data_IF_712626081837
#
_entry.id   IF_712626081837
#
_cell.length_a   1.000
_cell.length_b   1.000
_cell.length_c   1.000
_cell.angle_alpha   90.00
_cell.angle_beta   90.00
_cell.angle_gamma   90.00
#
_symmetry.space_group_name_H-M   'P 1'
#
loop_
_entity.id
_entity.type
_entity.pdbx_description
1 polymer ?
#
# COMPACT_ATOMS: atom_id res chain seq x y z
N UNK A 1 21.41 7.83 -9.74
CA UNK A 1 21.74 7.01 -8.52
C UNK A 1 19.62 7.11 -8.55
N UNK A 2 19.21 6.21 -9.04
CA UNK A 2 17.66 6.02 -9.07
C UNK A 2 16.81 5.94 -7.50
N UNK A 3 17.16 6.68 -6.91
CA UNK A 3 16.70 7.27 -5.24
C UNK A 3 14.88 6.66 -5.56
N UNK A 4 14.13 7.17 -6.55
CA UNK A 4 12.70 6.76 -6.48
C UNK A 4 12.66 5.19 -6.23
N UNK A 5 13.55 4.35 -6.92
CA UNK A 5 13.60 2.75 -6.87
C UNK A 5 14.04 2.44 -5.29
N UNK A 6 14.78 3.19 -4.30
CA UNK A 6 15.29 2.82 -3.03
C UNK A 6 13.97 3.46 -1.70
N UNK A 7 13.30 4.49 -2.57
CA UNK A 7 11.81 3.83 -1.50
C UNK A 7 10.90 3.41 -1.57
N UNK A 8 10.73 2.91 -3.03
CA UNK A 8 9.93 1.51 -3.12
C UNK A 8 10.61 0.48 -2.92
N UNK A 9 11.59 -0.26 -2.51
CA UNK A 9 12.37 -1.33 -1.76
C UNK A 9 12.15 -0.76 -0.53
N UNK A 10 12.52 0.49 0.27
CA UNK A 10 12.23 0.43 1.71
C UNK A 10 10.95 0.42 1.76
N UNK A 11 9.51 0.51 1.36
CA UNK A 11 8.33 0.02 1.74
C UNK A 11 8.23 -1.25 1.42
N UNK A 12 8.84 -1.84 0.24
CA UNK A 12 8.77 -3.19 0.46
C UNK A 12 9.59 -4.21 1.61
N UNK A 13 10.21 -3.50 2.15
CA UNK A 13 10.77 -4.10 3.27
C UNK A 13 10.17 -3.91 4.57
N UNK A 14 9.85 -2.62 4.67
CA UNK A 14 8.51 -2.23 5.86
C UNK A 14 7.76 -3.63 5.77
N UNK A 15 7.30 -3.81 5.32
CA UNK A 15 6.17 -4.96 4.80
C UNK A 15 6.15 -6.23 5.74
N UNK A 16 7.47 -6.64 5.59
CA UNK A 16 7.65 -7.60 6.53
C UNK A 16 8.27 -7.44 8.14
N UNK A 17 8.69 -5.85 7.87
CA UNK A 17 9.44 -6.00 9.24
C UNK A 17 8.18 -5.92 10.42
N UNK A 18 7.17 -4.97 9.83
CA UNK A 18 5.41 -4.26 10.71
C UNK A 18 5.10 -5.70 10.72
N UNK A 19 4.95 -6.96 10.03
CA UNK A 19 4.11 -7.96 10.17
C UNK A 19 5.53 -8.81 11.46
N UNK A 20 6.68 -9.12 11.26
CA UNK A 20 7.54 -10.13 12.52
C UNK A 20 6.94 -8.74 13.49
N UNK A 21 7.09 -7.58 13.58
CA UNK A 21 6.75 -7.12 15.10
C UNK A 21 5.31 -7.14 15.49
N UNK A 22 4.20 -7.57 14.61
CA UNK A 22 3.05 -7.64 14.99
C UNK A 22 3.03 -8.56 16.14
N UNK A 23 3.78 -10.54 15.37
CA UNK A 23 3.75 -11.62 15.62
C UNK A 23 4.35 -11.31 17.13
N UNK A 24 5.28 -10.87 17.30
CA UNK A 24 6.83 -11.58 18.50
C UNK A 24 6.83 -10.65 19.45
N UNK A 25 5.92 -9.09 19.28
CA UNK A 25 6.29 -8.27 20.10
C UNK A 25 4.76 -7.30 20.69
N UNK A 26 3.18 -7.97 20.06
CA UNK A 26 1.87 -8.14 20.18
C UNK A 26 1.96 -6.37 20.98
N UNK A 27 1.22 -6.23 22.13
CA UNK A 27 0.72 -4.79 22.16
C UNK A 27 1.99 -3.86 22.01
N UNK A 28 3.58 -3.91 22.87
CA UNK A 28 3.95 -2.69 22.97
C UNK A 28 4.39 -2.67 21.11
N UNK A 29 4.19 -3.26 19.86
CA UNK A 29 4.27 -2.69 19.01
C UNK A 29 3.25 -1.82 17.98
N UNK A 30 2.33 -1.40 18.76
CA UNK A 30 1.26 -0.63 18.16
C UNK A 30 1.99 0.34 17.92
N UNK A 31 2.24 1.01 18.72
CA UNK A 31 3.25 2.53 18.45
C UNK A 31 4.06 2.43 17.24
N UNK A 32 5.10 1.65 17.55
CA UNK A 32 6.01 1.41 16.55
C UNK A 32 5.47 1.20 15.13
N UNK A 33 4.45 0.24 14.89
CA UNK A 33 3.81 -0.20 13.94
C UNK A 33 2.86 0.87 13.27
N UNK A 34 2.63 2.00 13.50
CA UNK A 34 2.08 3.22 13.68
C UNK A 34 2.74 3.88 12.86
N UNK A 35 4.04 4.38 13.65
CA UNK A 35 5.07 5.14 13.58
C UNK A 35 5.59 4.40 11.75
N UNK A 36 5.97 3.20 11.52
CA UNK A 36 6.20 2.67 10.64
C UNK A 36 5.28 2.84 9.71
N UNK A 37 4.05 2.51 9.78
CA UNK A 37 3.06 2.90 8.88
C UNK A 37 2.63 4.57 8.11
N UNK A 38 2.68 5.52 9.07
CA UNK A 38 3.23 6.89 8.72
C UNK A 38 4.41 7.32 7.99
N UNK A 39 5.63 6.31 8.61
CA UNK A 39 6.66 6.58 7.84
C UNK A 39 6.94 6.57 6.13
N UNK A 40 5.93 4.90 5.78
CA UNK A 40 6.01 4.28 4.92
C UNK A 40 4.47 5.12 4.09
N UNK A 41 3.54 5.56 4.53
CA UNK A 41 2.89 6.95 3.96
C UNK A 41 3.98 7.93 3.14
N UNK A 42 4.62 8.45 4.06
CA UNK A 42 5.14 9.77 3.70
C UNK A 42 6.26 9.44 2.66
N UNK A 43 6.95 8.07 2.82
CA UNK A 43 7.88 7.47 1.84
C UNK A 43 7.26 7.86 0.53
N UNK A 44 5.86 6.91 -0.09
CA UNK A 44 5.12 6.97 -1.07
C UNK A 44 5.09 8.71 -1.54
N UNK A 45 4.68 9.26 -1.25
CA UNK A 45 4.10 11.05 -1.38
C UNK A 45 5.55 11.54 -1.78
N UNK A 46 6.96 11.14 -1.25
CA UNK A 46 8.32 11.84 -1.37
C UNK A 46 9.19 10.79 -3.01
N UNK A 47 8.68 9.61 -3.15
CA UNK A 47 8.86 8.81 -4.23
C UNK A 47 8.34 9.54 -5.52
N UNK A 48 6.87 9.86 -5.03
CA UNK A 48 6.31 10.39 -6.67
C UNK A 48 6.64 12.20 -6.42
N UNK A 49 7.11 12.53 -5.62
CA UNK A 49 7.81 14.50 -6.00
C UNK A 49 9.49 13.87 -6.53
N UNK A 50 10.27 13.08 -6.20
CA UNK A 50 11.58 12.81 -6.54
C UNK A 50 11.40 12.01 -7.93
N UNK A 51 10.65 11.61 -8.13
CA UNK A 51 10.27 11.13 -9.93
C UNK A 51 10.67 11.88 -10.90
N UNK A 52 8.80 13.01 -10.41
CA UNK A 52 8.73 14.13 -11.14
C UNK A 52 10.02 15.31 -11.38
N UNK A 53 11.12 15.61 -10.08
CA UNK A 53 12.03 16.46 -9.71
C UNK A 53 13.45 15.49 -10.73
N UNK A 54 13.19 14.54 -10.65
CA UNK A 54 14.26 13.80 -11.80
C UNK A 54 14.18 13.62 -13.11
N UNK A 55 12.53 13.86 -13.95
CA UNK A 55 12.22 13.87 -15.05
C UNK A 55 12.32 12.59 -15.20
N UNK A 56 11.79 11.46 -14.21
CA UNK A 56 11.87 10.08 -14.85
C UNK A 56 10.32 9.30 -14.54
N UNK A 57 9.45 9.81 -15.04
CA UNK A 57 7.89 9.68 -15.03
C UNK A 57 7.62 8.36 -15.70
N UNK A 58 8.57 6.88 -15.69
CA UNK A 58 8.24 6.05 -16.30
C UNK A 58 7.16 5.15 -16.04
N UNK A 59 6.35 4.43 -16.79
CA UNK A 59 5.25 3.24 -16.38
C UNK A 59 5.76 2.47 -15.83
N UNK A 60 6.80 1.63 -16.60
CA UNK A 60 6.92 0.94 -15.23
C UNK A 60 7.39 1.05 -13.89
N UNK A 61 8.35 1.90 -13.17
CA UNK A 61 8.26 2.58 -12.26
C UNK A 61 6.95 2.88 -11.71
N UNK A 62 5.95 3.48 -11.96
CA UNK A 62 4.51 3.59 -11.35
C UNK A 62 4.03 2.03 -11.35
N UNK A 63 4.07 1.55 -11.99
CA UNK A 63 3.32 0.05 -11.68
C UNK A 63 4.18 -0.77 -10.99
N UNK A 64 5.28 -0.46 -10.20
CA UNK A 64 6.24 -1.50 -9.43
C UNK A 64 5.58 -0.25 -8.49
N UNK A 65 5.91 0.91 -8.19
CA UNK A 65 5.44 1.75 -6.94
C UNK A 65 3.97 1.44 -6.34
N UNK A 66 2.75 1.16 -7.40
CA UNK A 66 1.66 0.62 -7.00
C UNK A 66 1.76 -0.75 -6.42
N UNK A 67 2.41 -1.44 -6.82
CA UNK A 67 2.71 -3.32 -6.51
C UNK A 67 3.31 -3.14 -4.66
N UNK A 68 4.27 -2.08 -4.60
CA UNK A 68 4.95 -2.24 -3.90
C UNK A 68 3.90 -1.45 -2.23
N UNK A 69 3.22 -0.85 -2.81
CA UNK A 69 2.17 -0.19 -1.88
C UNK A 69 0.74 -0.98 -1.68
N UNK A 70 0.61 -1.80 -2.52
CA UNK A 70 -0.50 -2.92 -2.48
C UNK A 70 0.03 -4.05 -1.29
N UNK A 71 1.32 -4.02 -1.50
CA UNK A 71 1.81 -4.96 -0.66
C UNK A 71 2.01 -4.56 0.78
N UNK A 72 2.32 -3.39 1.30
CA UNK A 72 2.58 -2.98 2.03
C UNK A 72 1.17 -2.63 2.77
N UNK A 73 0.08 -2.14 2.45
CA UNK A 73 -0.83 -1.68 2.95
C UNK A 73 -1.95 -3.16 3.31
N UNK A 74 -1.77 -4.16 2.30
CA UNK A 74 -2.33 -5.73 2.81
C UNK A 74 -0.89 -6.44 4.28
N UNK A 75 -0.12 -6.06 4.12
CA UNK A 75 0.72 -6.02 5.44
C UNK A 75 0.35 -5.35 6.60
N UNK A 76 0.19 -4.18 6.60
CA UNK A 76 -1.00 -3.31 7.74
C UNK A 76 -1.41 -3.98 8.34
N UNK A 77 -3.15 -4.73 7.21
CA UNK A 77 -4.52 -5.42 7.68
C UNK A 77 -4.04 -6.75 7.92
N UNK A 78 -2.82 -7.66 7.83
CA UNK A 78 -2.78 -8.44 8.43
C UNK A 78 -1.97 -8.44 9.96
N UNK A 79 -1.12 -7.42 9.98
CA UNK A 79 -0.57 -6.52 11.42
C UNK A 79 -2.02 -6.46 12.01
N UNK A 80 -2.76 -5.76 11.77
CA UNK A 80 -4.08 -5.54 12.36
C UNK A 80 -5.14 -6.36 12.71
N UNK A 81 -4.98 -7.48 11.54
CA UNK A 81 -6.03 -8.59 12.64
C UNK A 81 -5.09 -9.51 13.48
N UNK A 82 -3.85 -9.51 13.30
CA UNK A 82 -3.26 -10.19 14.41
C UNK A 82 -2.96 -9.82 15.94
N UNK A 83 -2.98 -7.93 15.85
CA UNK A 83 -3.29 -6.79 17.24
C UNK A 83 -4.15 -6.96 17.55
N UNK A 84 -5.78 -6.87 16.36
CA UNK A 84 -6.66 -6.91 17.09
C UNK A 84 -8.31 -7.97 16.94
N UNK A 85 -7.62 -8.93 16.98
CA UNK A 85 -8.54 -10.37 16.16
C UNK A 85 -10.27 -10.48 16.48
N UNK A 86 -9.95 -9.30 17.49
CA UNK A 86 -11.64 -9.19 18.15
C UNK A 86 -12.05 -8.06 17.96
N UNK A 87 -11.75 -7.23 17.31
CA UNK A 87 -12.09 -6.04 16.68
C UNK A 87 -12.74 -6.42 15.80
N UNK A 88 -12.23 -7.15 14.49
CA UNK A 88 -11.94 -7.63 12.98
C UNK A 88 -13.13 -8.84 13.04
N UNK A 89 -13.17 -9.96 14.35
CA UNK A 89 -14.33 -10.59 14.46
C UNK A 89 -15.58 -9.69 14.37
N UNK A 90 -15.68 -8.55 15.33
CA UNK A 90 -17.41 -7.94 15.48
C UNK A 90 -17.50 -7.10 14.38
N UNK A 91 -16.81 -6.46 13.28
CA UNK A 91 -17.24 -6.38 11.94
C UNK A 91 -16.58 -6.57 10.88
N UNK A 92 -16.26 -7.86 10.99
CA UNK A 92 -16.28 -9.03 9.82
C UNK A 92 -17.10 -8.90 8.51
N UNK A 93 -18.37 -8.77 8.97
CA UNK A 93 -19.43 -8.78 7.99
C UNK A 93 -19.09 -7.26 7.13
N UNK A 94 -18.50 -6.45 7.13
CA UNK A 94 -18.56 -4.81 6.90
C UNK A 94 -17.07 -4.99 6.16
N UNK A 95 -15.85 -5.72 6.78
CA UNK A 95 -14.55 -5.42 6.02
C UNK A 95 -14.86 -6.59 5.24
N UNK A 96 -15.21 -7.51 4.67
CA UNK A 96 -15.71 -8.54 4.03
C UNK A 96 -16.53 -7.87 2.70
N UNK A 97 -17.38 -7.14 2.64
CA UNK A 97 -18.26 -6.08 2.40
C UNK A 97 -17.30 -5.08 1.44
N UNK A 98 -16.53 -4.72 1.45
CA UNK A 98 -15.19 -3.28 1.64
C UNK A 98 -14.53 -4.26 0.80
N UNK A 99 -14.57 -5.41 0.79
CA UNK A 99 -13.02 -6.01 0.80
C UNK A 99 -13.78 -6.60 -1.46
N UNK A 100 -15.13 -7.21 -1.12
CA UNK A 100 -15.89 -7.46 -1.91
C UNK A 100 -15.97 -6.27 -3.33
N UNK A 101 -16.14 -5.36 -2.65
CA UNK A 101 -16.93 -4.08 -3.76
C UNK A 101 -15.08 -3.95 -4.60
N UNK A 102 -13.98 -3.91 -3.53
CA UNK A 102 -12.63 -3.12 -4.02
C UNK A 102 -12.15 -4.59 -5.19
N UNK A 103 -12.50 -5.90 -4.62
CA UNK A 103 -12.27 -6.75 -6.09
C UNK A 103 -13.19 -6.55 -7.35
N UNK A 104 -14.35 -6.57 -7.16
CA UNK A 104 -15.26 -6.30 -8.07
C UNK A 104 -15.54 -5.08 -8.95
N UNK A 105 -14.99 -4.22 -8.20
CA UNK A 105 -14.34 -3.09 -9.04
C UNK A 105 -13.08 -3.36 -9.52
N UNK A 106 -11.81 -3.33 -9.13
CA UNK A 106 -10.91 -4.46 -9.80
C UNK A 106 -11.02 -4.78 -10.96
N UNK A 107 -11.53 -5.91 -10.90
CA UNK A 107 -12.29 -6.93 -12.41
C UNK A 107 -12.77 -6.20 -13.16
N UNK A 108 -13.73 -5.09 -12.46
CA UNK A 108 -14.94 -4.49 -13.83
C UNK A 108 -14.21 -3.82 -14.29
N UNK A 109 -12.87 -3.15 -13.89
CA UNK A 109 -11.74 -2.15 -14.54
C UNK A 109 -10.95 -2.82 -15.48
N UNK A 110 -10.70 -3.90 -14.82
CA UNK A 110 -9.64 -4.98 -15.83
C UNK A 110 -10.40 -5.66 -16.67
N UNK A 111 -11.69 -6.14 -16.87
CA UNK A 111 -12.78 -6.47 -18.11
C UNK A 111 -12.61 -5.81 -18.94
N UNK A 112 -12.89 -4.22 -18.61
CA UNK A 112 -13.74 -2.91 -19.04
C UNK A 112 -12.27 -2.61 -19.94
N UNK A 113 -11.36 -2.20 -19.96
CA UNK A 113 -10.56 -1.73 -20.05
C UNK A 113 -9.21 -2.44 -20.69
N UNK A 114 -9.35 -4.21 -20.52
CA UNK A 114 -8.24 -5.01 -21.35
C UNK A 114 -6.61 -4.49 -20.93
N UNK A 115 -6.56 -2.92 -20.15
CA UNK A 115 -5.16 -2.58 -19.85
C UNK A 115 -5.24 -2.22 -18.39
N UNK A 116 -3.94 -2.43 -17.59
CA UNK A 116 -4.06 -1.30 -16.31
C UNK A 116 -4.46 0.08 -16.33
N UNK A 117 -5.62 0.33 -16.48
CA UNK A 117 -6.25 1.48 -16.39
C UNK A 117 -5.84 2.01 -15.12
N UNK A 118 -4.54 3.38 -15.63
CA UNK A 118 -4.61 4.17 -14.96
C UNK A 118 -5.96 5.81 -14.47
N UNK A 119 -6.55 5.12 -14.19
CA UNK A 119 -7.94 6.53 -13.50
C UNK A 119 -7.41 7.46 -13.51
N UNK A 120 -6.12 7.79 -13.30
CA UNK A 120 -5.15 9.60 -12.67
C UNK A 120 -5.45 10.17 -13.85
N UNK A 121 -5.05 9.48 -15.67
CA UNK A 121 -4.67 9.93 -16.43
C UNK A 121 -5.54 11.74 -16.86
N UNK A 122 -6.74 11.58 -16.73
CA UNK A 122 -7.43 12.82 -16.96
C UNK A 122 -7.54 14.28 -16.05
N UNK A 123 -7.96 13.53 -14.64
CA UNK A 123 -7.39 14.70 -13.64
C UNK A 123 -6.13 15.56 -13.44
N UNK A 124 -5.09 14.71 -13.47
CA UNK A 124 -3.88 15.23 -12.94
C UNK A 124 -3.29 16.07 -14.32
N UNK A 125 -4.08 16.38 -15.02
CA UNK A 125 -3.53 17.08 -16.45
C UNK A 125 -4.63 18.60 -16.41
N UNK A 126 -5.10 18.67 -15.66
CA UNK A 126 -5.89 20.13 -15.73
C UNK A 126 -5.05 21.11 -15.13
#
# INVERSE_FOLDING_TARGET
MHIPKALILFRLLLAPIILTLAYFVDDASKITVIILMYLGLVSKILGGIVAHKQGIPSAQLRRMDRLSYMVFWLSIGFTAWILYPQLIANNSVSIYIILEIEITCYIIIKVKFKKETYTHAFLSKL
#
